data_IF_392384102667
#
_entry.id   IF_392384102667
#
_cell.length_a   1.000
_cell.length_b   1.000
_cell.length_c   1.000
_cell.angle_alpha   90.00
_cell.angle_beta   90.00
_cell.angle_gamma   90.00
#
_symmetry.space_group_name_H-M   'P 1'
#
loop_
_entity.id
_entity.type
_entity.pdbx_description
1 polymer ?
#
# COMPACT_ATOMS: atom_id res chain seq x y z
N UNK A 1 6.95 18.37 -15.57
CA UNK A 1 6.44 18.09 -14.41
C UNK A 1 5.70 16.83 -14.62
N UNK A 2 6.02 15.59 -13.51
CA UNK A 2 5.47 14.27 -13.55
C UNK A 2 4.39 14.27 -12.43
N UNK A 3 3.22 14.20 -13.45
CA UNK A 3 2.42 14.09 -12.20
C UNK A 3 1.50 12.97 -12.47
N UNK A 4 0.57 12.03 -11.07
CA UNK A 4 -0.65 10.70 -11.84
C UNK A 4 0.70 10.34 -11.87
N UNK A 5 1.94 9.72 -10.98
CA UNK A 5 2.85 8.11 -11.39
C UNK A 5 2.20 8.12 -9.82
N UNK A 6 2.35 6.52 -9.90
CA UNK A 6 2.11 5.66 -8.29
C UNK A 6 3.32 4.78 -8.54
N UNK A 7 3.87 4.26 -8.02
CA UNK A 7 5.22 3.57 -7.55
C UNK A 7 4.70 2.56 -6.81
N UNK A 8 4.78 1.09 -7.02
CA UNK A 8 4.04 -0.04 -6.36
C UNK A 8 5.57 -0.46 -6.08
N UNK A 9 6.38 -0.95 -4.39
CA UNK A 9 7.31 -1.45 -3.73
C UNK A 9 6.69 -2.50 -2.79
N UNK A 10 6.71 -3.64 -3.20
CA UNK A 10 6.12 -5.24 -2.56
C UNK A 10 7.86 -5.29 -1.71
N UNK A 11 6.57 -5.78 -0.69
CA UNK A 11 7.84 -6.04 0.76
C UNK A 11 7.34 -7.38 1.62
N UNK A 12 8.32 -7.70 2.53
CA UNK A 12 7.83 -8.95 2.97
C UNK A 12 7.10 -8.88 4.20
N UNK A 13 7.54 -7.76 4.83
CA UNK A 13 6.43 -7.24 5.92
C UNK A 13 6.30 -5.80 6.18
N UNK A 14 5.52 -5.20 5.72
CA UNK A 14 4.57 -3.99 5.46
C UNK A 14 4.48 -3.22 6.55
N UNK A 15 4.22 -3.96 7.90
CA UNK A 15 3.96 -3.61 9.20
C UNK A 15 5.33 -3.12 9.84
N UNK A 16 6.50 -3.80 9.57
CA UNK A 16 7.63 -2.99 10.00
C UNK A 16 8.12 -1.98 9.24
N UNK A 17 8.26 -1.72 7.75
CA UNK A 17 7.94 -0.32 6.95
C UNK A 17 7.30 0.72 7.53
N UNK A 18 5.86 0.24 7.91
CA UNK A 18 4.79 1.38 8.42
C UNK A 18 5.42 1.96 9.69
N UNK A 19 5.67 1.18 10.35
CA UNK A 19 5.99 1.51 12.10
C UNK A 19 7.26 2.27 11.94
N UNK A 20 8.45 1.96 11.13
CA UNK A 20 10.05 2.70 10.66
C UNK A 20 9.58 3.82 10.68
N UNK A 21 8.60 4.42 9.69
CA UNK A 21 8.61 5.92 9.09
C UNK A 21 7.13 6.35 9.14
N UNK A 22 6.30 5.86 9.53
CA UNK A 22 4.91 6.61 9.53
C UNK A 22 4.89 7.86 10.26
N UNK A 23 6.07 8.24 11.63
CA UNK A 23 5.50 9.65 11.88
C UNK A 23 6.70 10.32 11.04
N UNK A 24 7.13 10.22 10.08
CA UNK A 24 8.56 11.26 9.62
C UNK A 24 8.20 11.18 8.29
N UNK A 25 6.69 10.74 7.79
CA UNK A 25 6.39 11.01 6.07
C UNK A 25 4.72 11.47 5.83
N UNK A 26 5.11 11.90 5.00
CA UNK A 26 3.19 12.31 4.67
C UNK A 26 2.27 10.91 4.40
N UNK A 27 1.68 10.21 5.36
CA UNK A 27 1.13 9.16 4.69
C UNK A 27 -0.49 9.39 4.11
N UNK A 28 -1.03 9.28 2.97
CA UNK A 28 -1.94 9.93 2.43
C UNK A 28 -3.12 8.71 2.19
N UNK A 29 -2.33 7.50 2.22
CA UNK A 29 -3.63 6.48 2.35
C UNK A 29 -2.78 5.50 3.98
N UNK A 30 -3.86 5.52 4.73
CA UNK A 30 -3.40 4.49 6.10
C UNK A 30 -3.46 3.37 5.66
N UNK A 31 -2.57 2.40 6.04
CA UNK A 31 -2.49 0.69 6.15
C UNK A 31 -2.98 0.03 6.67
N UNK A 32 -3.58 -0.77 5.47
CA UNK A 32 -4.86 -1.68 5.46
C UNK A 32 -5.15 -2.96 4.63
N UNK A 33 -5.57 -3.39 5.02
CA UNK A 33 -5.52 -5.26 4.45
C UNK A 33 -7.10 -4.70 3.68
N UNK A 34 -6.56 -4.84 2.43
CA UNK A 34 -7.50 -5.10 1.18
C UNK A 34 -8.43 -6.86 0.91
N UNK A 35 -9.81 -6.52 0.56
CA UNK A 35 -10.42 -7.62 0.24
C UNK A 35 -9.76 -8.69 -1.09
N UNK A 36 -9.01 -7.68 -1.78
CA UNK A 36 -8.50 -8.40 -2.95
C UNK A 36 -6.77 -8.68 -2.84
N UNK A 37 -6.65 -8.87 -1.43
CA UNK A 37 -5.10 -9.94 -1.06
C UNK A 37 -4.00 -8.85 -0.81
N UNK A 38 -4.36 -7.88 -0.53
CA UNK A 38 -3.09 -6.86 -0.23
C UNK A 38 -2.94 -6.37 0.79
N UNK A 39 -2.00 -5.99 1.73
CA UNK A 39 -2.03 -4.99 2.78
C UNK A 39 -1.20 -4.01 2.20
N UNK A 40 -1.65 -2.83 2.40
CA UNK A 40 -0.87 -1.48 1.98
C UNK A 40 -0.94 -0.41 2.51
N UNK A 41 -0.20 0.57 2.24
CA UNK A 41 -0.24 1.93 2.53
C UNK A 41 0.59 3.00 1.65
N UNK A 42 0.28 4.37 1.44
CA UNK A 42 0.73 4.95 0.66
C UNK A 42 1.03 6.32 1.30
N UNK A 43 2.27 6.68 0.76
CA UNK A 43 3.11 7.78 0.95
C UNK A 43 3.22 9.07 0.06
N UNK A 44 3.42 10.06 0.72
CA UNK A 44 3.57 11.34 -0.86
C UNK A 44 5.37 11.19 -0.62
N UNK A 45 5.51 11.22 -2.23
CA UNK A 45 7.08 10.88 -2.06
C UNK A 45 7.16 12.64 -3.27
N UNK A 46 8.58 12.64 -3.23
CA UNK A 46 8.65 14.08 -4.61
C UNK A 46 8.20 14.17 -5.58
N UNK A 47 7.96 15.10 -5.91
CA UNK A 47 7.71 15.75 -7.14
C UNK A 47 6.02 14.90 -7.66
N UNK A 48 5.15 15.20 -6.27
CA UNK A 48 3.61 14.36 -6.05
C UNK A 48 3.81 12.95 -6.94
N UNK A 49 5.28 11.89 -7.02
CA UNK A 49 4.96 10.91 -7.21
C UNK A 49 3.93 10.00 -5.62
N UNK A 50 2.96 8.74 -6.08
CA UNK A 50 2.44 8.25 -4.66
C UNK A 50 3.37 6.72 -5.14
N UNK A 51 3.85 6.95 -4.06
CA UNK A 51 4.65 5.96 -3.32
C UNK A 51 3.51 4.45 -2.32
N UNK A 52 3.21 3.49 -2.96
CA UNK A 52 2.69 2.13 -2.81
C UNK A 52 3.60 1.00 -1.92
N UNK A 53 2.92 0.94 -0.35
CA UNK A 53 4.34 -0.04 0.05
C UNK A 53 3.13 -1.37 0.35
N UNK A 54 3.01 -2.28 -0.37
CA UNK A 54 2.49 -3.36 -0.21
C UNK A 54 3.11 -5.01 0.14
N UNK A 55 2.67 -5.54 0.73
CA UNK A 55 2.40 -6.77 0.89
C UNK A 55 1.35 -7.77 0.54
N UNK A 56 1.26 -8.93 -0.32
CA UNK A 56 0.74 -9.82 -0.32
C UNK A 56 0.49 -10.93 0.51
N UNK A 57 -1.16 -10.22 0.87
CA UNK A 57 -2.06 -11.14 1.55
C UNK A 57 -3.45 -12.16 0.89
N UNK A 58 -3.69 -13.48 1.59
CA UNK A 58 -4.72 -13.94 0.52
C UNK A 58 -5.83 -13.45 0.79
N UNK A 59 -6.72 -12.55 -0.55
CA UNK A 59 -7.67 -12.08 -0.91
C UNK A 59 -8.99 -12.62 0.34
N UNK A 60 -10.07 -11.81 0.54
CA UNK A 60 -11.18 -11.90 1.42
C UNK A 60 -12.15 -13.53 0.73
N UNK A 61 -12.60 -14.08 1.55
CA UNK A 61 -13.15 -14.87 1.24
C UNK A 61 -14.62 -14.73 0.28
N UNK A 62 -15.03 -12.99 0.79
CA UNK A 62 -16.05 -12.57 -0.02
C UNK A 62 -15.57 -11.79 -1.38
N UNK A 63 -14.55 -11.66 -1.44
CA UNK A 63 -13.65 -10.92 -2.81
C UNK A 63 -13.60 -12.48 -3.66
N UNK A 64 -12.92 -13.86 -3.28
CA UNK A 64 -13.47 -14.78 -4.08
C UNK A 64 -14.80 -15.39 -4.16
N UNK A 65 -15.78 -15.60 -4.16
CA UNK A 65 -16.90 -15.76 -4.19
C UNK A 65 -17.21 -14.71 -5.42
N UNK A 66 -17.11 -13.80 -6.01
CA UNK A 66 -17.43 -13.17 -7.01
C UNK A 66 -16.94 -13.11 -7.89
N UNK A 67 -15.19 -14.31 -8.16
CA UNK A 67 -14.47 -14.22 -9.07
C UNK A 67 -14.75 -15.89 -9.74
N UNK A 68 -15.20 -17.17 -8.90
CA UNK A 68 -15.90 -18.04 -8.96
C UNK A 68 -17.35 -17.98 -9.48
#
# INVERSE_FOLDING_TARGET
>A
MTKGIILNFEVDDVDKVYNSIKDKVNIVYDIKDEDFGQKHFIVEGPNEILIDVIQSIPPSEEFLKNYL
#
